data_IF_992594129661
#
_entry.id   IF_992594129661
#
_cell.length_a   1.000
_cell.length_b   1.000
_cell.length_c   1.000
_cell.angle_alpha   90.00
_cell.angle_beta   90.00
_cell.angle_gamma   90.00
#
_symmetry.space_group_name_H-M   'P 1'
#
loop_
_entity.id
_entity.type
_entity.pdbx_description
1 polymer ?
#
# COMPACT_ATOMS: atom_id res chain seq x y z
N UNK A 1 -16.39 -4.90 -16.40
CA UNK A 1 -16.29 -3.57 -15.21
C UNK A 1 -15.81 -3.97 -14.32
N UNK A 2 -14.85 -3.92 -13.78
CA UNK A 2 -13.71 -4.73 -12.51
C UNK A 2 -13.98 -4.49 -11.41
N UNK A 3 -15.08 -3.19 -10.98
CA UNK A 3 -15.36 -2.90 -9.85
C UNK A 3 -13.90 -2.08 -8.94
N UNK A 4 -12.78 -2.03 -10.46
CA UNK A 4 -12.20 -1.59 -9.34
C UNK A 4 -11.78 0.33 -10.10
N UNK A 5 -11.38 1.53 -9.04
CA UNK A 5 -11.56 2.78 -9.38
C UNK A 5 -10.14 3.40 -8.86
N UNK A 6 -9.65 2.73 -8.12
CA UNK A 6 -8.22 3.20 -7.78
C UNK A 6 -6.66 2.09 -7.89
N UNK A 7 -5.94 2.63 -8.29
CA UNK A 7 -4.47 1.73 -8.88
C UNK A 7 -3.92 2.26 -7.62
N UNK A 8 -3.18 1.56 -6.76
CA UNK A 8 -2.19 2.20 -5.59
C UNK A 8 -0.52 2.11 -6.41
N UNK A 9 -0.05 2.97 -6.19
CA UNK A 9 1.21 3.50 -6.14
C UNK A 9 2.07 2.71 -5.14
N UNK A 10 3.48 2.58 -5.36
CA UNK A 10 4.01 1.76 -4.00
C UNK A 10 4.53 2.18 -3.27
N UNK A 11 4.28 3.80 -3.06
CA UNK A 11 4.59 4.81 -2.00
C UNK A 11 3.09 4.59 -1.00
N UNK A 12 2.07 4.41 -1.70
CA UNK A 12 0.80 4.34 -0.86
C UNK A 12 0.92 3.37 0.02
N UNK A 13 1.14 2.28 -0.75
CA UNK A 13 1.50 0.47 -0.20
C UNK A 13 2.47 0.56 1.11
N UNK A 14 3.33 1.19 0.73
CA UNK A 14 4.66 1.31 2.16
C UNK A 14 4.33 2.53 3.36
N UNK A 15 3.75 3.68 2.90
CA UNK A 15 2.79 4.19 3.74
C UNK A 15 1.84 3.85 4.47
N UNK A 16 0.74 2.68 3.72
CA UNK A 16 0.14 2.12 4.79
C UNK A 16 0.68 0.58 5.67
N UNK A 17 1.77 0.00 5.15
CA UNK A 17 2.41 -1.05 6.10
C UNK A 17 3.09 -0.28 7.19
N UNK A 18 3.82 1.28 6.71
CA UNK A 18 4.20 2.06 8.08
C UNK A 18 3.32 2.81 8.14
N UNK A 19 1.82 2.52 8.68
CA UNK A 19 1.10 3.73 9.24
C UNK A 19 1.09 4.85 8.90
N UNK A 20 1.68 5.57 8.07
CA UNK A 20 2.01 6.42 7.96
C UNK A 20 0.62 7.49 7.70
N UNK A 21 1.05 8.67 8.87
CA UNK A 21 -0.38 9.66 8.96
C UNK A 21 -0.98 10.08 7.38
N UNK A 22 -0.26 10.31 6.85
CA UNK A 22 -0.60 11.34 5.36
C UNK A 22 -1.03 10.34 4.24
N UNK A 23 -1.17 8.72 4.67
CA UNK A 23 -1.81 8.13 4.25
C UNK A 23 -2.94 7.14 4.84
N UNK A 24 -3.02 7.41 6.32
CA UNK A 24 -4.28 7.24 6.95
C UNK A 24 -5.39 8.44 6.89
N UNK A 25 -5.04 9.51 6.79
CA UNK A 25 -5.74 10.99 6.41
C UNK A 25 -6.35 10.45 5.17
N UNK A 26 -5.87 9.76 3.75
CA UNK A 26 -6.30 9.83 2.74
C UNK A 26 -6.98 8.53 3.20
N UNK A 27 -7.01 7.72 3.28
CA UNK A 27 -8.56 6.68 3.79
C UNK A 27 -9.35 7.08 4.42
N UNK A 28 -9.09 8.42 5.23
CA UNK A 28 -10.57 9.34 5.54
C UNK A 28 -11.00 10.03 4.84
N UNK A 29 -10.56 10.23 3.94
CA UNK A 29 -10.76 10.69 2.58
C UNK A 29 -11.94 10.40 1.76
N UNK A 30 -11.15 9.27 1.57
CA UNK A 30 -12.10 7.78 0.87
C UNK A 30 -11.70 6.43 1.46
N UNK A 31 -13.29 6.44 2.20
CA UNK A 31 -12.99 5.06 3.05
C UNK A 31 -13.37 4.23 2.33
N UNK A 32 -13.99 4.27 1.05
CA UNK A 32 -14.40 3.06 -0.18
C UNK A 32 -12.81 2.74 -0.87
N UNK A 33 -11.73 3.56 -0.70
CA UNK A 33 -10.20 3.19 -1.57
C UNK A 33 -10.00 1.83 -1.10
N UNK A 34 -10.26 1.30 -0.18
CA UNK A 34 -9.43 -0.30 0.02
C UNK A 34 -10.51 -1.46 -0.82
N UNK A 35 -11.46 -1.10 -0.58
CA UNK A 35 -12.18 -2.30 -1.39
C UNK A 35 -12.56 -1.68 -3.12
N UNK A 36 -12.14 -0.85 -3.70
CA UNK A 36 -12.59 -0.47 -5.08
C UNK A 36 -10.34 -0.45 -5.42
N UNK A 37 -9.56 -0.77 -4.58
CA UNK A 37 -8.40 -0.84 -5.58
C UNK A 37 -7.84 -2.18 -5.89
N UNK A 38 -6.65 -1.95 -7.17
CA UNK A 38 -5.94 -2.83 -7.31
C UNK A 38 -4.37 -2.40 -7.15
N UNK A 39 -4.04 -3.56 -7.06
CA UNK A 39 -1.85 -3.28 -7.21
C UNK A 39 -1.68 -3.65 -8.43
N UNK A 40 -0.87 -3.58 -8.78
CA UNK A 40 -0.42 -3.43 -10.07
C UNK A 40 0.91 -4.55 -9.79
N UNK A 41 0.95 -5.60 -10.81
CA UNK A 41 2.55 -6.68 -10.71
C UNK A 41 4.28 -5.86 -10.41
N UNK A 42 3.90 -4.72 -11.43
CA UNK A 42 5.02 -3.51 -11.14
C UNK A 42 5.11 -3.47 -9.40
N UNK A 43 4.45 -2.65 -8.89
CA UNK A 43 4.46 -2.35 -7.44
C UNK A 43 4.56 -3.62 -6.75
N UNK A 44 4.41 -4.80 -6.75
CA UNK A 44 4.66 -5.79 -6.16
C UNK A 44 6.42 -6.05 -6.15
N UNK A 45 7.13 -6.05 -7.64
CA UNK A 45 8.22 -6.21 -7.83
C UNK A 45 9.03 -5.08 -7.04
N UNK A 46 8.67 -3.98 -7.28
CA UNK A 46 8.96 -2.99 -6.64
C UNK A 46 8.97 -2.65 -4.52
N UNK A 47 7.99 -3.71 -4.56
CA UNK A 47 7.72 -3.94 -3.07
C UNK A 47 9.09 -4.73 -2.17
N UNK A 48 9.29 -5.83 -3.10
CA UNK A 48 10.20 -6.30 -3.13
C UNK A 48 11.53 -6.03 -3.05
N UNK A 49 12.07 -5.21 -3.37
CA UNK A 49 13.32 -4.47 -3.11
C UNK A 49 13.08 -2.95 -2.00
N UNK A 50 12.28 -3.16 -1.51
CA UNK A 50 12.24 -1.97 -0.33
C UNK A 50 12.33 -2.86 0.90
N UNK A 51 13.74 -2.61 1.65
CA UNK A 51 14.14 -2.88 3.04
C UNK A 51 13.11 -2.35 4.15
N UNK A 52 13.25 -3.65 5.10
CA UNK A 52 12.24 -3.32 6.42
C UNK A 52 10.52 -3.37 6.14
N UNK A 53 10.51 -4.35 5.06
CA UNK A 53 8.99 -5.58 5.30
C UNK A 53 8.66 -6.12 5.51
N UNK A 54 9.95 -6.94 6.12
CA UNK A 54 9.67 -8.51 6.88
C UNK A 54 9.79 -7.74 8.72
N UNK A 55 8.64 -8.06 8.86
CA UNK A 55 9.08 -8.13 10.87
C UNK A 55 10.04 -8.87 11.11
N UNK A 56 10.44 -9.83 10.49
CA UNK A 56 11.25 -10.80 11.03
C UNK A 56 12.87 -10.67 10.43
N UNK A 57 13.30 -9.77 9.62
CA UNK A 57 14.15 -9.19 9.14
C UNK A 57 15.36 -8.38 11.11
N UNK A 58 14.41 -7.69 11.78
CA UNK A 58 14.96 -7.41 12.89
C UNK A 58 14.52 -8.22 14.23
N UNK A 59 14.42 -9.91 14.14
CA UNK A 59 14.06 -10.36 15.18
C UNK A 59 15.63 -11.33 15.24
N UNK A 60 15.99 -11.06 16.68
CA UNK A 60 17.88 -11.01 17.45
C UNK A 60 18.03 -13.06 17.43
#
# INVERSE_FOLDING_TARGET
MSGIKYLLDTNIIIGLLKANPAVLNLLKLHPDMLEHCAVSQISRMELLGFPGLNDTENLP
#
